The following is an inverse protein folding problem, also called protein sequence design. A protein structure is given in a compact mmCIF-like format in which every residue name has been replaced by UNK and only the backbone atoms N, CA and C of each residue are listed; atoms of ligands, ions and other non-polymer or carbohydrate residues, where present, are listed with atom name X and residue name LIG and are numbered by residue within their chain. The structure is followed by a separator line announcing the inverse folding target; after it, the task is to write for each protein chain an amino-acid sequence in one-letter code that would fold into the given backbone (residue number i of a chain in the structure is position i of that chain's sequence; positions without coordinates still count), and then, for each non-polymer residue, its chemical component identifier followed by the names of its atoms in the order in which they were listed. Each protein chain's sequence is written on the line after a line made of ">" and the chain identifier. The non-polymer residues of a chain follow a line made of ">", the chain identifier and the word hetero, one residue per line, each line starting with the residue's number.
data_IF_626916398252
#
_entry.id   IF_626916398252
#
_cell.length_a   1.000
_cell.length_b   1.000
_cell.length_c   1.000
_cell.angle_alpha   90.00
_cell.angle_beta   90.00
_cell.angle_gamma   90.00
#
_symmetry.space_group_name_H-M   'P 1'
#
loop_
_entity.id
_entity.type
_entity.pdbx_description
1 polymer ?
#
# COMPACT_ATOMS: atom_id res chain seq x y z
N UNK A 1 8.13 -5.23 11.22
CA UNK A 1 9.69 -6.36 9.93
C UNK A 1 8.46 -6.39 9.16
N UNK A 2 7.26 -6.82 9.04
CA UNK A 2 6.48 -7.76 7.49
C UNK A 2 6.00 -6.24 6.63
N UNK A 3 6.18 -4.74 7.41
CA UNK A 3 5.38 -3.59 6.92
C UNK A 3 5.70 -3.58 5.12
N UNK A 4 7.25 -3.53 5.50
CA UNK A 4 8.10 -3.93 4.23
C UNK A 4 8.13 -4.43 2.91
N UNK A 5 7.46 -5.53 3.28
CA UNK A 5 7.99 -6.69 2.07
C UNK A 5 7.22 -6.77 0.63
N UNK A 6 5.89 -5.95 0.72
CA UNK A 6 5.81 -6.11 -0.61
C UNK A 6 6.81 -4.74 -1.52
N UNK A 7 7.04 -3.79 -0.84
CA UNK A 7 7.83 -2.65 -1.19
C UNK A 7 9.22 -3.63 -1.68
N UNK A 8 9.67 -4.60 -0.96
CA UNK A 8 11.25 -5.50 -1.09
C UNK A 8 10.95 -6.63 -2.26
N UNK A 9 10.13 -7.14 -2.62
CA UNK A 9 9.53 -7.86 -3.44
C UNK A 9 9.85 -6.87 -4.81
N UNK A 10 9.06 -5.69 -4.58
CA UNK A 10 9.39 -5.08 -5.81
C UNK A 10 10.45 -4.50 -6.19
N UNK A 11 11.56 -3.86 -5.12
CA UNK A 11 12.50 -3.72 -5.68
C UNK A 11 13.48 -4.38 -5.87
N UNK A 12 13.38 -5.73 -5.34
CA UNK A 12 14.07 -6.81 -5.98
C UNK A 12 13.82 -7.21 -7.18
N UNK A 13 12.49 -7.58 -7.45
CA UNK A 13 12.27 -8.03 -9.37
C UNK A 13 11.48 -7.38 -9.73
N UNK A 14 11.39 -5.97 -9.83
CA UNK A 14 10.48 -5.22 -10.43
C UNK A 14 9.21 -5.12 -10.69
N UNK A 15 8.67 -6.61 -10.38
CA UNK A 15 7.64 -7.25 -10.76
C UNK A 15 6.32 -6.14 -9.78
N UNK A 16 5.89 -5.31 -10.46
CA UNK A 16 4.17 -4.04 -10.08
C UNK A 16 3.18 -5.29 -9.76
N UNK A 17 2.90 -6.53 -10.73
CA UNK A 17 1.69 -7.16 -9.87
C UNK A 17 1.82 -7.99 -9.37
N UNK A 18 3.08 -8.55 -8.27
CA UNK A 18 3.41 -9.02 -7.53
C UNK A 18 3.16 -8.20 -6.16
N UNK A 19 3.79 -6.70 -6.18
CA UNK A 19 3.66 -5.88 -5.51
C UNK A 19 2.22 -5.28 -5.36
N UNK A 20 1.11 -4.87 -6.16
CA UNK A 20 -0.08 -5.05 -6.01
C UNK A 20 -0.85 -6.04 -5.24
N UNK A 21 -0.73 -7.29 -5.42
CA UNK A 21 -1.31 -8.21 -4.98
C UNK A 21 -0.84 -8.10 -3.64
N UNK A 22 0.46 -7.95 -3.33
CA UNK A 22 0.75 -8.54 -1.87
C UNK A 22 -0.11 -7.27 -0.83
N UNK A 23 0.26 -5.96 -1.55
CA UNK A 23 -0.71 -4.95 -0.94
C UNK A 23 -1.88 -5.32 -0.87
N UNK A 24 -2.74 -5.87 -1.90
CA UNK A 24 -4.24 -5.94 -1.56
C UNK A 24 -4.33 -7.39 0.05
N UNK A 25 -3.55 -8.11 0.07
CA UNK A 25 -3.68 -9.16 0.39
C UNK A 25 -3.43 -8.74 2.15
N UNK A 26 -2.46 -7.79 2.16
CA UNK A 26 -2.20 -7.06 3.39
C UNK A 26 -3.19 -5.79 3.80
N UNK A 27 -3.57 -5.30 3.00
CA UNK A 27 -5.17 -4.65 3.34
C UNK A 27 -6.57 -5.21 3.76
N UNK A 28 -6.43 -6.65 3.62
CA UNK A 28 -7.55 -7.47 3.62
C UNK A 28 -7.58 -7.69 5.21
N UNK A 29 -6.02 -8.35 5.36
CA UNK A 29 -5.50 -8.60 6.55
C UNK A 29 -6.09 -7.38 7.67
N UNK A 30 -6.11 -6.40 7.58
CA UNK A 30 -5.98 -5.24 8.43
C UNK A 30 -7.08 -4.82 8.82
N UNK A 31 -8.43 -5.27 7.47
CA UNK A 31 -9.72 -4.59 8.13
C UNK A 31 -10.55 -5.48 9.14
N UNK A 32 -9.66 -6.35 9.83
CA UNK A 32 -10.21 -6.26 11.54
C UNK A 32 -10.32 -4.86 12.09
N UNK A 33 -11.56 -4.32 12.68
CA UNK A 33 -11.47 -3.15 12.87
C UNK A 33 -10.37 -2.34 13.64
N UNK A 34 -9.36 -2.47 14.22
CA UNK A 34 -8.26 -1.52 14.91
C UNK A 34 -7.42 -0.80 14.01
N UNK A 35 -6.89 -1.36 12.59
CA UNK A 35 -5.85 -0.76 11.94
C UNK A 35 -6.32 0.13 11.18
N UNK A 36 -7.30 1.31 10.72
CA UNK A 36 -7.83 2.06 10.05
C UNK A 36 -7.20 3.10 10.20
N UNK A 37 -6.00 3.39 10.02
CA UNK A 37 -5.04 4.66 10.31
C UNK A 37 -3.63 5.28 9.87
N UNK A 38 -3.24 4.16 9.05
CA UNK A 38 -2.05 4.64 8.73
C UNK A 38 -1.64 4.10 7.24
N UNK A 39 -2.74 4.22 6.40
CA UNK A 39 -2.43 4.44 5.31
C UNK A 39 -3.33 5.25 4.33
N UNK A 40 -3.56 6.17 4.65
CA UNK A 40 -4.48 7.60 4.06
C UNK A 40 -3.12 8.41 3.94
N UNK A 41 -1.73 8.27 3.55
CA UNK A 41 -0.68 9.33 3.26
C UNK A 41 -0.40 8.95 1.86
N UNK A 42 -0.21 9.80 0.83
CA UNK A 42 -0.73 10.59 0.56
C UNK A 42 -0.84 10.68 -1.38
N UNK A 43 -2.64 11.37 -1.44
CA UNK A 43 -2.80 11.88 -2.52
C UNK A 43 -3.43 13.26 -2.44
N UNK A 44 -2.79 14.00 -2.37
CA UNK A 44 -3.34 15.00 -1.50
C UNK A 44 -4.11 15.43 -2.89
N UNK A 45 -5.15 15.82 -2.72
CA UNK A 45 -6.04 16.70 -3.70
C UNK A 45 -6.06 18.63 -3.14
N UNK A 46 -5.03 18.56 -4.48
CA UNK A 46 -4.95 19.64 -4.73
C UNK A 46 -4.93 20.02 -6.20
N UNK A 47 -6.18 20.56 -6.49
CA UNK A 47 -6.91 21.51 -6.98
C UNK A 47 -5.69 22.29 -8.15
N UNK A 48 -5.91 21.67 -9.55
CA UNK A 48 -5.70 22.57 -10.88
C UNK A 48 -7.12 22.56 -11.47
N UNK A 49 -7.77 23.65 -10.41
CA UNK A 49 -8.51 24.23 -11.36
C UNK A 49 -8.04 25.90 -11.68
N UNK A 50 -7.59 25.89 -12.83
CA UNK A 50 -7.56 27.32 -13.52
C UNK A 50 -7.29 26.73 -15.02
#
# INVERSE_FOLDING_TARGET
>A
MLENLPWNVFRQTGNIETYLLMKEMKEQNQQSPEHQASSIEQESQEDLNL
#
